data_IF_280306373006
#
_entry.id   IF_280306373006
#
_cell.length_a   1.000
_cell.length_b   1.000
_cell.length_c   1.000
_cell.angle_alpha   90.00
_cell.angle_beta   90.00
_cell.angle_gamma   90.00
#
_symmetry.space_group_name_H-M   'P 1'
#
loop_
_entity.id
_entity.type
_entity.pdbx_description
1 polymer ?
#
# COMPACT_ATOMS: atom_id res chain seq x y z
N UNK A 1 -5.78 -8.04 -0.69
CA UNK A 1 -4.56 -8.38 -0.30
C UNK A 1 -4.57 -9.02 1.19
N UNK A 2 -3.54 -9.42 1.56
CA UNK A 2 -3.46 -9.77 2.80
C UNK A 2 -1.90 -9.29 3.23
N UNK A 3 -1.69 -9.50 4.49
CA UNK A 3 -0.08 -9.72 4.91
C UNK A 3 0.52 -11.12 5.46
N UNK A 4 1.59 -11.37 5.06
CA UNK A 4 2.59 -12.46 5.80
C UNK A 4 2.62 -12.72 7.16
N UNK A 5 2.06 -11.79 8.45
CA UNK A 5 2.54 -11.29 9.32
C UNK A 5 1.18 -12.07 10.05
N UNK A 6 0.05 -11.94 9.50
CA UNK A 6 -1.17 -12.77 9.56
C UNK A 6 -2.49 -13.47 9.19
N UNK A 7 -1.32 -14.75 8.30
CA UNK A 7 -2.14 -15.31 7.15
C UNK A 7 -1.71 -17.15 7.38
N UNK A 8 -3.02 -17.50 7.39
CA UNK A 8 -3.04 -18.74 8.09
C UNK A 8 -4.11 -19.30 6.76
N UNK A 9 -3.35 -20.92 6.02
CA UNK A 9 -3.92 -21.81 5.17
C UNK A 9 -3.97 -23.42 5.25
N UNK A 10 -4.97 -24.07 4.89
CA UNK A 10 -4.24 -25.54 4.84
C UNK A 10 -3.42 -25.97 4.06
N UNK A 11 -2.50 -26.85 4.38
CA UNK A 11 -1.39 -27.85 4.17
C UNK A 11 -1.80 -28.12 2.49
N UNK A 12 -2.87 -28.48 2.42
CA UNK A 12 -3.45 -29.46 1.51
C UNK A 12 -3.53 -28.38 0.24
N UNK A 13 -4.26 -27.61 0.30
CA UNK A 13 -4.19 -26.40 -0.32
C UNK A 13 -3.39 -25.86 -0.86
N UNK A 14 -2.31 -25.64 0.35
CA UNK A 14 -0.76 -25.07 -0.56
C UNK A 14 0.10 -25.90 -1.27
N UNK A 15 0.04 -27.30 -1.23
CA UNK A 15 0.48 -28.38 -1.95
C UNK A 15 -0.45 -28.27 -3.26
N UNK A 16 -1.92 -28.33 -3.28
CA UNK A 16 -2.45 -28.13 -4.56
C UNK A 16 -2.02 -27.12 -5.66
N UNK A 17 -1.42 -26.09 -4.98
CA UNK A 17 -1.08 -24.83 -5.99
C UNK A 17 0.28 -24.93 -6.45
N UNK A 18 1.28 -25.93 -5.70
CA UNK A 18 2.68 -26.26 -5.76
C UNK A 18 3.44 -25.09 -5.04
N UNK A 19 2.43 -24.54 -3.86
CA UNK A 19 3.23 -23.63 -3.43
C UNK A 19 3.21 -22.55 -4.05
N UNK A 20 4.62 -21.70 -3.87
CA UNK A 20 5.21 -20.45 -4.29
C UNK A 20 5.92 -20.61 -5.72
N UNK A 21 5.91 -21.78 -6.30
CA UNK A 21 6.27 -22.03 -7.98
C UNK A 21 6.13 -20.98 -8.73
N UNK A 22 6.12 -20.70 -9.53
CA UNK A 22 5.97 -19.51 -10.41
C UNK A 22 5.65 -17.91 -10.36
N UNK A 23 5.66 -17.83 -8.58
CA UNK A 23 5.91 -16.19 -8.17
C UNK A 23 6.50 -16.23 -7.27
N UNK A 24 7.78 -16.79 -6.87
CA UNK A 24 9.06 -17.46 -5.83
C UNK A 24 9.75 -15.87 -6.57
N UNK A 25 10.24 -15.75 -7.73
CA UNK A 25 10.52 -15.02 -8.33
C UNK A 25 10.40 -12.78 -7.63
N UNK A 26 9.35 -13.04 -7.58
CA UNK A 26 8.66 -11.52 -6.73
C UNK A 26 9.17 -11.63 -5.41
N UNK A 27 10.14 -10.43 -5.37
CA UNK A 27 10.97 -10.17 -3.79
C UNK A 27 9.85 -10.05 -2.55
N UNK A 28 8.99 -9.86 -3.12
CA UNK A 28 8.29 -8.88 -2.49
C UNK A 28 6.37 -9.05 -2.75
N UNK A 29 5.77 -9.30 -1.92
CA UNK A 29 4.20 -9.38 -2.43
C UNK A 29 3.71 -10.83 -2.38
N UNK A 30 4.66 -12.03 -2.17
CA UNK A 30 4.19 -13.52 -1.93
C UNK A 30 3.12 -14.16 -1.46
N UNK A 31 2.64 -13.01 -0.43
CA UNK A 31 1.49 -13.12 0.54
C UNK A 31 0.40 -12.59 -0.27
N UNK A 32 0.16 -11.92 -1.03
CA UNK A 32 -0.82 -11.09 -2.36
C UNK A 32 -1.04 -11.72 -3.13
N UNK A 33 0.26 -12.20 -3.67
CA UNK A 33 0.57 -13.00 -4.94
C UNK A 33 0.24 -14.81 -4.70
N UNK A 34 0.14 -15.70 -3.67
CA UNK A 34 -0.50 -16.69 -3.26
C UNK A 34 -1.50 -16.50 -3.15
N UNK A 35 -2.27 -15.28 -2.58
CA UNK A 35 -3.86 -15.18 -2.44
C UNK A 35 -4.32 -15.45 -3.91
N UNK A 36 -4.07 -14.40 -4.56
CA UNK A 36 -4.55 -14.43 -6.02
C UNK A 36 -4.50 -15.87 -6.35
N UNK A 37 -3.38 -16.70 -6.38
CA UNK A 37 -3.42 -17.88 -6.81
C UNK A 37 -4.50 -19.29 -6.30
N UNK A 38 -4.33 -18.61 -5.29
CA UNK A 38 -5.39 -19.65 -4.16
C UNK A 38 -7.14 -19.52 -4.72
N UNK A 39 -7.08 -17.91 -4.76
CA UNK A 39 -8.42 -17.83 -5.46
C UNK A 39 -8.62 -18.32 -6.90
N UNK A 40 -7.61 -18.10 -7.83
CA UNK A 40 -7.65 -18.38 -8.99
C UNK A 40 -7.87 -19.88 -9.49
N UNK A 41 -7.50 -20.73 -8.46
CA UNK A 41 -7.30 -22.16 -8.03
C UNK A 41 -8.61 -22.84 -7.88
N UNK A 42 -9.48 -21.71 -7.36
CA UNK A 42 -10.76 -22.21 -6.56
C UNK A 42 -10.76 -23.16 -5.55
N UNK A 43 -10.03 -22.92 -4.83
CA UNK A 43 -9.18 -23.53 -2.98
C UNK A 43 -10.13 -23.41 -1.86
N UNK A 44 -11.11 -23.50 -1.80
CA UNK A 44 -12.17 -23.07 -0.35
C UNK A 44 -12.33 -21.95 -0.62
N UNK A 45 -12.73 -21.28 0.68
CA UNK A 45 -13.64 -19.90 1.06
C UNK A 45 -12.39 -18.99 1.33
N UNK A 46 -12.14 -18.09 0.84
CA UNK A 46 -11.40 -16.81 1.45
C UNK A 46 -11.61 -16.22 2.51
N UNK A 47 -11.49 -16.09 3.65
CA UNK A 47 -12.32 -15.24 4.53
C UNK A 47 -11.16 -14.48 5.47
N UNK A 48 -11.46 -13.58 6.35
CA UNK A 48 -11.14 -12.40 7.05
C UNK A 48 -11.58 -12.55 8.14
N UNK A 49 -10.22 -12.98 9.10
CA UNK A 49 -10.79 -13.52 10.17
C UNK A 49 -10.94 -12.19 11.23
N UNK A 50 -11.59 -11.74 11.71
CA UNK A 50 -12.72 -10.54 12.17
C UNK A 50 -12.66 -10.72 13.35
N UNK A 51 -11.79 -10.87 14.07
CA UNK A 51 -11.57 -11.09 15.89
C UNK A 51 -10.46 -10.35 16.31
N UNK A 52 -10.94 -9.25 17.33
CA UNK A 52 -9.44 -8.95 18.47
C UNK A 52 -8.59 -9.74 19.20
N UNK A 53 -8.97 -10.74 19.04
CA UNK A 53 -7.88 -11.89 20.00
C UNK A 53 -7.15 -12.23 18.66
N UNK A 54 -7.42 -12.26 17.18
CA UNK A 54 -6.63 -12.89 16.49
C UNK A 54 -5.69 -11.59 15.45
N UNK A 55 -5.48 -10.67 16.30
CA UNK A 55 -4.26 -9.50 15.76
C UNK A 55 -3.31 -9.94 15.88
N UNK A 56 -2.91 -9.91 14.94
CA UNK A 56 -0.97 -9.99 15.00
C UNK A 56 -0.72 -8.37 15.67
N UNK A 57 0.31 -8.17 16.46
CA UNK A 57 1.04 -6.50 16.68
C UNK A 57 2.42 -6.81 15.25
N UNK A 58 2.79 -6.14 15.07
CA UNK A 58 3.88 -5.43 14.14
C UNK A 58 4.57 -4.98 14.92
N UNK A 59 6.12 -4.60 14.95
CA UNK A 59 6.78 -3.24 15.26
C UNK A 59 6.29 -2.51 13.83
N UNK A 60 7.03 -1.37 14.04
CA UNK A 60 7.08 0.08 13.15
C UNK A 60 8.50 -0.09 13.05
N UNK A 61 9.07 0.08 11.79
CA UNK A 61 10.02 0.63 11.32
C UNK A 61 10.88 1.45 12.65
N UNK A 62 12.46 0.89 12.90
CA UNK A 62 12.91 1.59 14.24
C UNK A 62 13.46 2.71 13.54
N UNK A 63 13.56 3.50 12.07
CA UNK A 63 14.64 4.44 11.16
C UNK A 63 13.49 4.87 10.33
N UNK A 64 13.98 6.18 9.88
CA UNK A 64 13.71 6.90 8.88
C UNK A 64 14.29 5.88 7.76
N UNK A 65 15.05 5.54 7.76
CA UNK A 65 15.47 5.03 6.63
C UNK A 65 14.76 3.84 6.34
N UNK A 66 14.56 2.72 7.24
CA UNK A 66 13.39 1.68 7.32
C UNK A 66 12.68 1.95 6.62
N UNK A 67 11.69 3.11 7.35
CA UNK A 67 10.57 3.19 6.79
C UNK A 67 10.28 4.24 5.42
N UNK A 68 11.32 4.67 4.72
CA UNK A 68 11.45 4.63 3.62
C UNK A 68 11.77 3.36 2.65
N UNK A 69 13.06 3.20 3.03
CA UNK A 69 12.68 1.39 2.26
C UNK A 69 11.34 0.78 2.18
N UNK A 70 10.79 0.07 3.20
CA UNK A 70 9.57 -0.59 3.68
C UNK A 70 8.77 0.26 2.44
N UNK A 71 7.99 1.56 2.72
CA UNK A 71 7.48 2.33 1.60
C UNK A 71 7.71 2.46 0.31
N UNK A 72 9.25 2.20 -0.20
CA UNK A 72 9.12 2.30 -1.53
C UNK A 72 9.16 1.02 -1.74
N UNK A 73 9.78 -0.05 -1.21
CA UNK A 73 9.40 -1.32 -1.47
C UNK A 73 7.25 -1.75 -1.79
N UNK A 74 6.66 -1.11 -0.97
CA UNK A 74 5.55 -0.99 -0.63
C UNK A 74 4.71 -0.40 -2.52
N UNK A 75 5.39 0.78 -2.87
CA UNK A 75 5.24 1.28 -3.70
C UNK A 75 5.26 0.25 -5.23
N UNK A 76 6.59 0.18 -5.29
CA UNK A 76 7.10 -0.64 -6.07
C UNK A 76 6.30 -1.94 -6.84
N UNK A 77 5.71 -2.16 -5.86
CA UNK A 77 4.85 -3.59 -6.20
C UNK A 77 3.44 -3.61 -7.13
N UNK A 78 3.11 -1.60 -6.73
CA UNK A 78 1.41 -1.73 -7.75
C UNK A 78 1.80 -1.92 -9.39
N UNK A 79 3.32 -2.08 -9.81
CA UNK A 79 3.26 -1.89 -11.39
C UNK A 79 2.89 -4.03 -11.57
N UNK A 80 3.24 -4.98 -10.71
CA UNK A 80 2.37 -6.46 -11.01
C UNK A 80 1.39 -7.02 -10.14
N UNK A 81 0.43 -6.00 -9.70
CA UNK A 81 -1.23 -6.19 -9.47
C UNK A 81 -2.21 -6.18 -10.83
N UNK A 82 -3.39 -6.86 -10.83
CA UNK A 82 -4.06 -7.20 -11.72
C UNK A 82 -4.45 -5.62 -12.25
N UNK A 83 -4.89 -5.40 -13.57
CA UNK A 83 -4.97 -3.90 -14.39
C UNK A 83 -6.10 -3.09 -13.77
N UNK A 84 -7.40 -3.33 -12.77
CA UNK A 84 -7.80 -2.89 -11.88
C UNK A 84 -7.38 -2.28 -11.04
N UNK A 85 -6.33 -2.74 -10.46
CA UNK A 85 -6.15 -2.32 -9.01
C UNK A 85 -4.98 -1.23 -9.29
N UNK A 86 -4.16 -1.58 -10.70
CA UNK A 86 -3.07 -0.37 -10.85
C UNK A 86 -4.14 0.75 -11.46
N UNK A 87 -4.65 0.94 -12.17
CA UNK A 87 -5.84 2.21 -12.57
C UNK A 87 -6.26 2.73 -11.04
N UNK A 88 -6.73 2.01 -10.16
CA UNK A 88 -6.85 2.21 -9.04
C UNK A 88 -6.38 3.29 -7.89
N UNK A 89 -4.49 2.44 -8.13
CA UNK A 89 -3.77 3.08 -7.27
C UNK A 89 -3.27 4.45 -8.24
N UNK A 90 -3.53 4.31 -9.76
CA UNK A 90 -3.59 5.63 -10.37
C UNK A 90 -4.04 6.77 -10.21
N UNK A 91 -5.34 6.59 -9.97
CA UNK A 91 -6.41 7.34 -9.78
C UNK A 91 -6.11 7.91 -8.39
N UNK A 92 -5.44 7.00 -7.23
CA UNK A 92 -5.34 7.89 -5.73
C UNK A 92 -4.14 8.67 -6.05
N UNK A 93 -3.12 8.25 -6.61
CA UNK A 93 -1.52 9.04 -7.47
C UNK A 93 -2.32 10.43 -7.94
N UNK A 94 -3.37 9.91 -8.83
CA UNK A 94 -3.25 11.91 -9.43
C UNK A 94 -4.64 12.50 -8.80
N UNK A 95 -4.68 12.24 -7.94
CA UNK A 95 -5.80 12.72 -6.79
C UNK A 95 -4.74 13.85 -5.98
N UNK A 96 -3.98 13.11 -5.32
CA UNK A 96 -3.13 13.64 -4.67
C UNK A 96 -2.14 14.60 -5.14
N UNK A 97 -1.81 14.01 -6.58
CA UNK A 97 -1.29 14.62 -7.09
C UNK A 97 -1.89 16.30 -7.53
N UNK A 98 -2.83 16.45 -8.19
CA UNK A 98 -3.61 17.40 -8.06
C UNK A 98 -3.92 18.19 -7.21
N UNK A 99 -4.06 17.73 -5.53
CA UNK A 99 -4.66 18.52 -4.04
C UNK A 99 -2.92 18.74 -4.35
N UNK A 100 -1.61 18.60 -4.71
CA UNK A 100 -0.38 19.47 -4.20
C UNK A 100 -0.22 20.14 -5.33
N UNK A 101 -0.81 20.26 -6.14
CA UNK A 101 -0.57 21.60 -7.66
C UNK A 101 -1.65 22.44 -7.08
N UNK A 102 -2.91 21.88 -6.34
CA UNK A 102 -3.79 22.97 -6.40
C UNK A 102 -3.18 23.91 -5.12
N UNK A 103 -2.64 23.38 -3.96
CA UNK A 103 -2.41 24.48 -3.12
C UNK A 103 -1.11 25.29 -3.28
N UNK A 104 -0.46 24.77 -4.57
CA UNK A 104 0.85 25.53 -4.83
C UNK A 104 0.21 26.74 -6.01
N UNK A 105 -1.06 26.50 -6.63
CA UNK A 105 -1.71 27.57 -7.64
C UNK A 105 -1.78 28.59 -6.74
N UNK A 106 -2.37 29.14 -5.34
CA UNK A 106 -2.07 30.14 -4.68
C UNK A 106 -0.91 31.26 -5.27
N UNK A 107 0.18 30.57 -5.57
CA UNK A 107 1.28 31.03 -5.68
C UNK A 107 0.90 32.23 -7.38
N UNK A 108 0.36 31.47 -7.68
CA UNK A 108 0.16 32.07 -9.11
C UNK A 108 -0.91 32.86 -9.11
N UNK A 109 -1.82 33.47 -8.13
CA UNK A 109 -2.89 34.34 -7.77
C UNK A 109 -4.11 32.96 -8.44
N UNK A 110 -3.96 31.82 -8.82
CA UNK A 110 -5.50 30.87 -9.26
C UNK A 110 -5.76 30.84 -7.77
N UNK A 111 -6.91 31.83 -6.97
CA UNK A 111 -7.64 31.27 -6.40
C UNK A 111 -8.49 30.77 -6.45
N UNK A 112 -9.46 30.23 -7.27
CA UNK A 112 -10.15 29.33 -7.79
C UNK A 112 -9.90 28.18 -7.68
N UNK A 113 -8.58 27.46 -8.17
CA UNK A 113 -7.78 26.42 -8.20
C UNK A 113 -7.66 26.20 -6.78
N UNK A 114 -7.17 27.17 -5.90
CA UNK A 114 -6.97 26.97 -4.72
C UNK A 114 -8.07 26.51 -3.89
N UNK A 115 -9.10 27.17 -3.90
CA UNK A 115 -10.61 27.18 -3.65
C UNK A 115 -11.27 25.81 -3.29
N UNK A 116 -10.61 24.99 -4.98
CA UNK A 116 -11.20 23.69 -5.24
C UNK A 116 -10.65 22.99 -4.76
N UNK A 117 -9.17 23.01 -4.47
CA UNK A 117 -8.40 21.86 -4.11
C UNK A 117 -8.41 22.03 -2.78
N UNK A 118 -8.58 22.94 -1.62
CA UNK A 118 -9.20 23.09 -0.21
C UNK A 118 -10.47 22.48 -0.20
N UNK A 119 -11.81 22.52 -0.93
CA UNK A 119 -13.08 21.49 -0.67
C UNK A 119 -12.71 20.17 -1.15
N UNK A 120 -12.15 20.12 -2.22
CA UNK A 120 -11.41 18.60 -2.51
C UNK A 120 -10.80 17.90 -1.42
N UNK A 121 -9.93 18.18 -0.67
CA UNK A 121 -8.91 17.92 0.46
C UNK A 121 -9.77 18.04 1.34
N UNK A 122 -10.60 18.63 1.65
CA UNK A 122 -11.24 18.49 3.10
C UNK A 122 -12.86 17.34 3.26
N UNK A 123 -13.03 17.09 1.38
CA UNK A 123 -13.98 15.83 1.21
C UNK A 123 -13.01 14.68 1.37
N UNK A 124 -11.99 14.57 0.74
CA UNK A 124 -10.93 13.57 1.09
C UNK A 124 -10.76 13.15 2.22
N UNK A 125 -10.37 14.34 3.28
CA UNK A 125 -10.10 14.00 4.86
C UNK A 125 -11.03 13.06 5.71
N UNK A 126 -12.37 13.90 5.37
CA UNK A 126 -13.72 13.60 5.90
C UNK A 126 -13.91 12.08 5.65
N UNK A 127 -13.62 11.70 3.80
CA UNK A 127 -13.55 10.32 3.76
C UNK A 127 -12.82 9.60 4.42
N UNK A 128 -11.29 9.94 4.56
CA UNK A 128 -10.42 9.08 4.99
C UNK A 128 -10.76 8.93 6.70
N UNK A 129 -10.88 9.76 7.75
CA UNK A 129 -11.27 10.14 8.50
C UNK A 129 -12.16 9.01 9.29
N UNK A 130 -13.65 8.53 8.55
CA UNK A 130 -14.58 8.26 8.80
C UNK A 130 -14.22 6.66 8.54
N UNK A 131 -13.19 6.29 7.88
CA UNK A 131 -12.63 4.88 7.53
C UNK A 131 -11.69 4.92 8.58
N UNK A 132 -11.13 5.47 8.57
CA UNK A 132 -9.81 4.95 9.43
C UNK A 132 -10.19 5.28 11.63
N UNK A 133 -11.60 6.46 11.49
CA UNK A 133 -12.11 5.70 12.70
C UNK A 133 -12.42 4.57 12.95
N UNK A 134 -13.59 3.77 12.12
CA UNK A 134 -14.11 2.87 11.83
C UNK A 134 -12.80 1.65 12.54
N UNK A 135 -11.77 1.63 11.68
CA UNK A 135 -11.02 0.67 11.46
C UNK A 135 -10.05 0.78 12.82
N UNK A 136 -9.33 1.93 13.22
CA UNK A 136 -9.04 2.53 14.38
C UNK A 136 -10.15 1.40 15.75
N UNK A 137 -11.17 2.21 16.00
CA UNK A 137 -12.21 1.38 16.59
C UNK A 137 -12.08 -0.26 17.15
N UNK A 138 -11.95 -0.80 15.35
CA UNK A 138 -11.53 -2.29 15.89
C UNK A 138 -10.29 -2.60 15.85
N UNK A 139 -9.34 -2.27 15.69
CA UNK A 139 -8.20 -2.35 16.36
C UNK A 139 -8.00 -1.76 18.00
N UNK A 140 -8.95 -0.70 18.03
CA UNK A 140 -8.57 -0.85 19.73
C UNK A 140 -7.89 0.77 19.63
N UNK A 141 -7.25 1.26 18.66
CA UNK A 141 -6.22 2.42 18.89
C UNK A 141 -6.63 3.51 18.39
N UNK A 142 -8.03 3.98 18.57
CA UNK A 142 -8.84 5.23 18.71
C UNK A 142 -8.13 6.47 19.26
N UNK A 143 -6.67 6.38 20.08
CA UNK A 143 -5.88 7.29 20.51
C UNK A 143 -5.14 7.71 19.12
N UNK A 144 -4.90 7.35 18.29
CA UNK A 144 -4.40 7.76 17.04
C UNK A 144 -4.82 8.33 16.21
N UNK A 145 -6.08 8.77 16.48
CA UNK A 145 -7.06 9.55 15.64
C UNK A 145 -6.84 11.34 16.09
N UNK A 146 -6.09 11.43 17.26
CA UNK A 146 -5.29 12.74 17.48
C UNK A 146 -4.65 12.96 16.58
N UNK A 147 -3.59 12.33 15.61
CA UNK A 147 -2.85 12.93 14.64
C UNK A 147 -3.16 13.03 13.31
N UNK A 148 -4.43 12.43 13.18
CA UNK A 148 -5.75 12.34 12.22
C UNK A 148 -5.32 13.87 11.09
N UNK A 149 -5.58 15.12 11.82
CA UNK A 149 -5.06 16.54 11.25
C UNK A 149 -3.46 16.42 10.17
N UNK A 150 -2.74 16.47 11.17
CA UNK A 150 -1.35 16.57 10.79
C UNK A 150 -1.13 15.28 9.76
N UNK A 151 -1.81 14.16 9.93
CA UNK A 151 -1.73 13.20 8.96
C UNK A 151 -1.97 13.47 7.47
N UNK A 152 -3.84 13.93 7.85
CA UNK A 152 -3.91 14.34 6.42
C UNK A 152 -3.71 15.39 5.78
N UNK A 153 -2.48 16.30 5.95
CA UNK A 153 -1.85 17.54 5.12
C UNK A 153 -0.96 16.60 4.55
N UNK A 154 -0.04 15.80 5.41
CA UNK A 154 1.39 15.10 5.08
C UNK A 154 0.90 14.15 3.88
N UNK A 155 -0.18 12.94 3.98
CA UNK A 155 -0.68 12.09 3.23
C UNK A 155 -0.72 12.61 1.63
N UNK A 156 -0.97 13.76 0.87
CA UNK A 156 -0.63 13.51 -0.08
C UNK A 156 0.68 14.29 -0.73
N UNK A 157 1.76 15.16 0.05
CA UNK A 157 2.91 14.92 -0.08
C UNK A 157 3.56 13.61 -0.36
N UNK A 158 3.00 12.84 1.24
CA UNK A 158 3.24 11.21 0.94
C UNK A 158 3.13 10.24 -0.18
N UNK A 159 1.79 10.49 -0.29
CA UNK A 159 1.62 9.82 -1.80
C UNK A 159 2.23 10.01 -2.86
N UNK A 160 2.71 11.70 -3.28
CA UNK A 160 3.30 11.84 -4.70
C UNK A 160 4.43 11.52 -4.57
N UNK A 161 5.48 11.77 -3.06
CA UNK A 161 6.82 11.55 -2.77
C UNK A 161 7.03 9.85 -3.36
N UNK A 162 6.38 8.95 -2.57
CA UNK A 162 6.83 7.38 -2.64
C UNK A 162 6.19 7.22 -3.79
N UNK A 163 5.22 7.49 -4.54
CA UNK A 163 4.69 7.11 -5.97
C UNK A 163 5.69 7.48 -7.08
N UNK A 164 6.02 8.85 -7.09
CA UNK A 164 7.39 9.23 -7.97
C UNK A 164 8.60 8.54 -7.56
N UNK A 165 9.24 8.01 -6.48
CA UNK A 165 10.21 7.61 -6.16
C UNK A 165 10.00 5.66 -6.34
N UNK A 166 8.77 5.46 -6.38
CA UNK A 166 8.87 4.08 -6.44
C UNK A 166 9.91 3.24 -8.34
N UNK A 167 9.95 3.83 -8.72
CA UNK A 167 10.29 3.32 -10.03
C UNK A 167 11.60 3.02 -10.43
N UNK A 168 12.32 3.67 -9.66
CA UNK A 168 13.73 4.62 -9.95
C UNK A 168 14.33 3.93 -8.17
N UNK A 169 13.48 3.15 -7.39
CA UNK A 169 13.89 3.15 -5.91
C UNK A 169 14.60 1.81 -5.98
N UNK A 170 16.26 1.86 -5.06
CA UNK A 170 16.88 0.46 -4.51
C UNK A 170 16.28 0.12 -3.30
N UNK A 171 15.74 -1.13 -3.44
CA UNK A 171 15.51 -1.11 -1.77
C UNK A 171 16.37 -2.44 -1.10
N UNK A 172 16.60 -2.52 -0.08
CA UNK A 172 16.72 -3.97 0.41
C UNK A 172 16.29 -4.85 1.29
N UNK A 173 16.86 -5.69 1.30
CA UNK A 173 15.63 -6.95 1.82
C UNK A 173 16.49 -7.95 2.03
N UNK A 174 16.41 -8.47 3.60
CA UNK A 174 17.17 -9.55 4.33
C UNK A 174 18.66 -9.71 4.38
N UNK A 175 19.85 -8.23 3.80
CA UNK A 175 20.88 -8.05 3.61
C UNK A 175 21.51 -8.03 1.95
N UNK A 176 19.78 -8.51 1.17
CA UNK A 176 20.29 -7.76 -0.22
C UNK A 176 19.97 -6.83 -0.83
N UNK A 177 20.64 -6.09 -2.13
CA UNK A 177 20.14 -4.88 -2.26
C UNK A 177 19.74 -5.27 -3.62
N UNK A 178 18.12 -4.70 -3.67
CA UNK A 178 17.38 -4.98 -5.27
C UNK A 178 16.70 -3.34 -5.52
N UNK A 179 17.00 -3.64 -7.13
CA UNK A 179 16.10 -2.12 -7.84
C UNK A 179 14.78 -2.73 -8.25
N UNK A 180 13.90 -1.47 -8.65
CA UNK A 180 12.95 -1.80 -9.27
C UNK A 180 12.81 -2.61 -10.09
N UNK A 181 13.67 -2.21 -11.19
CA UNK A 181 14.28 -2.47 -12.33
C UNK A 181 14.84 -4.06 -12.64
N UNK A 182 15.31 -4.34 -11.53
CA UNK A 182 16.17 -5.83 -11.39
C UNK A 182 14.68 -6.70 -11.30
N UNK A 183 13.57 -6.57 -11.03
CA UNK A 183 12.60 -7.36 -10.84
C UNK A 183 11.72 -7.90 -12.46
N UNK A 184 12.83 -7.60 -13.46
CA UNK A 184 12.40 -7.67 -14.99
C UNK A 184 13.59 -8.91 -15.24
N UNK A 185 14.27 -9.34 -14.80
CA UNK A 185 15.80 -10.10 -15.49
C UNK A 185 16.09 -10.93 -14.44
N UNK A 186 14.96 -12.08 -14.86
CA UNK A 186 15.27 -13.43 -14.48
C UNK A 186 14.31 -14.19 -15.47
N UNK A 187 13.80 -13.65 -16.82
CA UNK A 187 13.78 -14.50 -17.21
C UNK A 187 14.58 -14.44 -18.76
N UNK A 188 15.30 -15.15 -18.36
CA UNK A 188 16.77 -15.71 -19.84
C UNK A 188 18.10 -16.26 -19.09
N UNK A 189 17.16 -17.83 -19.03
CA UNK A 189 18.02 -18.97 -19.16
C UNK A 189 16.94 -20.43 -18.61
#
# INVERSE_FOLDING_TARGET
>A
TCTGSNFAYRRDAFFAVNGFAGIAHFISGDDDLFLHKMHDHRLGRIGYAAHPHVQAAVRPPASWRDFQSQRTRYASKGRHYKPGVTLGLTAVFLLNLLLCLGFLAILAGAIQIFAAACVCGLVKAGCEYFYLRRAAAWFGEQKLLKYFSIAALIHPLYVVYFSLRAPFAKFSWRGERFSATTQQTSVSV
#
